data_IF_378958314698
#
_entry.id   IF_378958314698
#
_cell.length_a   1.000
_cell.length_b   1.000
_cell.length_c   1.000
_cell.angle_alpha   90.00
_cell.angle_beta   90.00
_cell.angle_gamma   90.00
#
_symmetry.space_group_name_H-M   'P 1'
#
loop_
_entity.id
_entity.type
_entity.pdbx_description
1 polymer ?
#
# COMPACT_ATOMS: atom_id res chain seq x y z
N UNK A 1 24.19 -23.47 51.30
CA UNK A 1 23.21 -22.94 49.64
C UNK A 1 23.26 -21.32 49.86
N UNK A 2 23.57 -20.15 49.04
CA UNK A 2 23.27 -19.23 49.03
C UNK A 2 22.31 -18.86 47.68
N UNK A 3 21.30 -18.61 47.88
CA UNK A 3 20.34 -18.33 46.45
C UNK A 3 20.52 -16.45 46.37
N UNK A 4 21.50 -16.66 44.95
CA UNK A 4 21.59 -15.53 44.38
C UNK A 4 20.37 -15.44 43.62
N UNK A 5 19.56 -14.21 44.24
CA UNK A 5 17.89 -13.77 43.62
C UNK A 5 18.89 -12.53 42.38
N UNK A 6 18.86 -13.22 40.80
CA UNK A 6 18.78 -11.84 40.41
C UNK A 6 17.52 -11.29 40.12
N UNK A 7 17.96 -9.76 40.08
CA UNK A 7 17.19 -8.87 39.73
C UNK A 7 17.36 -8.74 38.35
N UNK A 8 16.41 -8.87 37.83
CA UNK A 8 15.75 -8.46 36.32
C UNK A 8 15.25 -6.91 36.53
N UNK A 9 16.37 -6.11 36.10
CA UNK A 9 16.07 -4.35 36.55
C UNK A 9 15.45 -4.53 34.27
N UNK A 10 13.82 -4.23 34.46
CA UNK A 10 13.55 -3.80 33.41
C UNK A 10 13.95 -2.54 33.11
N UNK A 11 14.50 -2.50 31.90
CA UNK A 11 15.24 -1.56 31.43
C UNK A 11 13.94 -0.54 30.66
N UNK A 12 13.75 -0.15 31.41
CA UNK A 12 12.73 1.29 30.22
C UNK A 12 13.43 1.98 29.66
N UNK A 13 13.41 1.72 28.19
CA UNK A 13 13.32 2.25 26.85
C UNK A 13 13.34 3.95 27.53
N UNK A 14 14.38 4.69 27.32
CA UNK A 14 13.86 6.08 27.05
C UNK A 14 13.27 6.34 26.13
N UNK A 15 12.02 6.95 26.28
CA UNK A 15 11.28 7.40 25.72
C UNK A 15 11.69 8.84 24.60
N UNK A 16 12.89 8.58 23.90
CA UNK A 16 13.32 9.38 22.46
C UNK A 16 12.32 9.87 22.26
N UNK A 17 11.83 11.34 22.09
CA UNK A 17 10.75 11.79 21.23
C UNK A 17 9.94 11.18 20.34
N UNK A 18 8.63 11.43 19.96
CA UNK A 18 7.97 11.35 19.15
C UNK A 18 8.50 12.04 18.16
N UNK A 19 9.51 11.71 16.78
CA UNK A 19 9.74 12.37 15.50
C UNK A 19 7.84 12.45 15.29
N UNK A 20 7.79 14.04 15.70
CA UNK A 20 6.85 14.52 14.82
C UNK A 20 7.44 14.22 12.75
N UNK A 21 6.93 13.02 13.02
CA UNK A 21 5.97 12.62 11.34
C UNK A 21 5.48 13.97 10.83
N UNK A 22 6.39 14.95 10.17
CA UNK A 22 6.09 15.94 9.07
C UNK A 22 5.50 15.16 7.99
N UNK A 23 4.27 14.59 8.22
CA UNK A 23 3.49 14.36 7.16
C UNK A 23 2.93 15.56 6.89
N UNK A 24 3.30 15.38 5.51
CA UNK A 24 3.52 16.45 4.34
C UNK A 24 1.67 16.78 4.10
N UNK A 25 1.24 17.65 5.12
CA UNK A 25 -0.10 17.88 4.43
C UNK A 25 -0.13 18.75 3.97
N UNK A 26 0.05 18.50 2.10
CA UNK A 26 -0.04 18.92 1.07
C UNK A 26 -1.69 19.28 1.38
N UNK A 27 -1.74 20.70 1.45
CA UNK A 27 -3.03 21.38 2.05
C UNK A 27 -3.61 21.47 0.43
N UNK A 28 -4.48 20.35 0.46
CA UNK A 28 -5.42 20.04 -0.40
C UNK A 28 -6.34 21.62 -0.28
N UNK A 29 -6.15 22.58 -0.99
CA UNK A 29 -7.24 23.28 -2.04
C UNK A 29 -8.45 23.01 -1.58
N UNK A 30 -9.33 23.26 -1.28
CA UNK A 30 -10.60 22.53 -1.18
C UNK A 30 -10.95 21.83 -2.21
N UNK A 31 -11.34 20.85 -2.22
CA UNK A 31 -12.18 20.16 -3.00
C UNK A 31 -13.71 20.13 -2.49
N UNK A 32 -14.64 20.25 -3.46
CA UNK A 32 -15.67 20.91 -3.22
C UNK A 32 -16.47 19.17 -2.64
N UNK A 33 -17.33 19.21 -1.28
CA UNK A 33 -18.37 18.43 -0.92
C UNK A 33 -18.40 17.00 -1.29
N UNK A 34 -17.63 15.79 -0.54
CA UNK A 34 -18.23 14.81 -0.26
C UNK A 34 -19.97 13.86 -0.45
N UNK A 35 -19.65 13.92 -1.90
CA UNK A 35 -21.52 13.47 -1.86
C UNK A 35 -20.81 11.84 -1.74
N UNK A 36 -21.72 12.08 -0.41
CA UNK A 36 -21.89 10.30 -0.23
C UNK A 36 -22.36 9.32 -1.17
N UNK A 37 -21.37 8.45 -1.55
CA UNK A 37 -21.61 7.50 -2.45
C UNK A 37 -23.08 6.89 -2.69
N UNK A 38 -23.79 7.01 -3.65
CA UNK A 38 -24.80 5.98 -3.84
C UNK A 38 -24.53 5.13 -4.15
N UNK A 39 -25.64 3.99 -3.61
CA UNK A 39 -25.47 2.54 -3.67
C UNK A 39 -25.31 2.32 -5.09
N UNK A 40 -24.18 1.43 -5.69
CA UNK A 40 -23.60 1.05 -6.58
C UNK A 40 -24.83 0.65 -8.00
N UNK A 41 -26.47 -0.13 -7.61
CA UNK A 41 -26.97 0.29 -8.52
C UNK A 41 -27.84 1.29 -9.03
N UNK A 42 -27.53 1.95 -8.60
CA UNK A 42 -28.44 3.90 -9.44
C UNK A 42 -27.18 4.83 -10.12
N UNK A 43 -26.26 4.13 -9.79
CA UNK A 43 -25.24 4.46 -10.57
C UNK A 43 -25.31 4.62 -12.20
N UNK A 44 -24.97 6.02 -12.66
CA UNK A 44 -25.49 6.64 -14.23
C UNK A 44 -23.95 6.08 -15.10
N UNK A 45 -23.04 5.71 -14.37
CA UNK A 45 -21.84 5.35 -15.26
C UNK A 45 -21.75 4.32 -15.48
N UNK A 46 -22.71 3.08 -15.02
CA UNK A 46 -22.39 1.18 -15.05
C UNK A 46 -22.89 1.57 -16.65
N UNK A 47 -22.10 -0.03 -16.72
CA UNK A 47 -22.25 -0.48 -18.11
C UNK A 47 -23.93 -0.86 -18.36
N UNK A 48 -24.35 -1.06 -19.05
CA UNK A 48 -25.69 -1.96 -19.42
C UNK A 48 -25.32 -3.82 -19.37
N UNK A 49 -26.75 -4.23 -18.66
CA UNK A 49 -26.20 -5.24 -18.39
C UNK A 49 -26.50 -6.32 -19.96
N UNK A 50 -25.39 -7.27 -19.93
CA UNK A 50 -26.06 -8.72 -21.26
C UNK A 50 -25.35 -8.13 -22.28
N UNK A 51 -24.34 -6.68 -22.46
CA UNK A 51 -24.03 -6.45 -23.58
C UNK A 51 -22.45 -8.05 -24.17
N UNK A 52 -22.29 -7.72 -25.38
CA UNK A 52 -21.00 -8.23 -25.48
C UNK A 52 -19.94 -7.48 -25.01
N UNK A 53 -18.59 -8.53 -25.31
CA UNK A 53 -17.10 -7.60 -24.73
C UNK A 53 -17.35 -6.48 -25.95
N UNK A 54 -17.63 -6.31 -27.31
CA UNK A 54 -17.44 -5.21 -28.05
C UNK A 54 -18.32 -4.03 -27.21
N UNK A 55 -19.58 -4.39 -26.78
CA UNK A 55 -20.34 -2.98 -26.25
C UNK A 55 -20.12 -2.84 -24.87
N UNK A 56 -19.09 -3.37 -23.67
CA UNK A 56 -18.70 -3.20 -22.88
C UNK A 56 -17.14 -2.11 -23.22
N UNK A 57 -16.01 -2.16 -24.40
CA UNK A 57 -15.09 -2.14 -24.68
C UNK A 57 -15.68 -0.18 -25.63
N UNK A 58 -16.94 -0.36 -26.04
CA UNK A 58 -17.32 0.93 -26.64
C UNK A 58 -17.95 1.64 -25.76
N UNK A 59 -18.32 1.27 -24.62
CA UNK A 59 -19.06 2.16 -23.05
C UNK A 59 -17.19 2.45 -22.68
N UNK A 60 -16.25 1.50 -22.54
CA UNK A 60 -15.36 2.24 -21.61
C UNK A 60 -14.69 3.24 -22.67
N UNK A 61 -14.62 3.23 -23.62
CA UNK A 61 -14.17 4.30 -25.09
C UNK A 61 -15.21 5.60 -24.61
N UNK A 62 -16.49 5.55 -24.44
CA UNK A 62 -17.38 6.59 -24.09
C UNK A 62 -17.10 7.52 -22.47
N UNK A 63 -16.40 6.66 -21.46
CA UNK A 63 -16.29 6.66 -20.29
C UNK A 63 -14.77 7.47 -20.31
N UNK A 64 -13.67 6.97 -21.36
CA UNK A 64 -12.56 7.70 -21.29
C UNK A 64 -12.72 9.58 -22.10
N UNK A 65 -13.71 9.41 -23.08
CA UNK A 65 -14.23 10.82 -23.69
C UNK A 65 -14.67 11.47 -22.31
N UNK A 66 -14.92 11.58 -21.61
CA UNK A 66 -15.39 12.26 -20.12
C UNK A 66 -14.45 13.30 -19.73
N UNK A 67 -14.94 14.58 -19.31
CA UNK A 67 -13.88 15.39 -19.13
C UNK A 67 -13.71 15.37 -17.59
N UNK A 68 -12.33 15.38 -17.46
CA UNK A 68 -11.42 15.27 -16.42
C UNK A 68 -12.25 15.77 -14.78
N UNK A 69 -12.99 16.67 -14.95
CA UNK A 69 -13.66 16.85 -13.55
C UNK A 69 -15.36 15.81 -13.67
N UNK A 70 -15.42 15.12 -14.49
CA UNK A 70 -16.23 13.74 -14.36
C UNK A 70 -15.74 12.59 -13.89
N UNK A 71 -14.58 12.48 -14.45
CA UNK A 71 -13.31 11.44 -14.09
C UNK A 71 -13.27 11.40 -12.33
N UNK A 72 -12.77 12.67 -11.57
CA UNK A 72 -12.44 12.80 -10.49
C UNK A 72 -13.94 12.40 -9.42
N UNK A 73 -14.87 12.25 -10.06
CA UNK A 73 -16.16 11.62 -9.38
C UNK A 73 -16.09 10.18 -8.83
N UNK A 74 -16.77 9.84 -7.74
CA UNK A 74 -16.94 8.74 -6.91
C UNK A 74 -17.46 7.75 -8.00
N UNK A 75 -18.91 8.76 -8.43
CA UNK A 75 -19.65 7.63 -9.18
C UNK A 75 -19.12 7.38 -10.20
N UNK A 76 -18.09 8.21 -11.12
CA UNK A 76 -17.88 7.59 -12.36
C UNK A 76 -16.40 6.14 -12.17
N UNK A 77 -15.71 6.89 -11.28
CA UNK A 77 -14.51 5.84 -11.38
C UNK A 77 -15.52 4.46 -10.53
N UNK A 78 -16.64 3.95 -9.73
CA UNK A 78 -17.13 2.57 -9.62
C UNK A 78 -18.04 2.36 -11.20
N UNK A 79 -18.38 3.38 -11.92
CA UNK A 79 -19.23 2.87 -13.11
C UNK A 79 -17.73 2.60 -14.30
N UNK A 80 -16.83 2.99 -14.36
CA UNK A 80 -15.38 2.22 -14.81
C UNK A 80 -15.32 1.15 -14.00
N UNK A 81 -14.69 0.74 -12.99
CA UNK A 81 -14.62 -0.06 -12.16
C UNK A 81 -15.19 -1.22 -12.11
N UNK A 82 -16.87 -1.25 -13.04
CA UNK A 82 -17.91 -1.82 -13.10
C UNK A 82 -17.69 -2.54 -14.55
N UNK A 83 -17.43 -1.28 -15.42
CA UNK A 83 -17.15 -1.58 -16.70
C UNK A 83 -16.05 -2.59 -17.01
N UNK A 84 -14.49 -2.47 -15.91
CA UNK A 84 -13.62 -3.10 -16.50
C UNK A 84 -13.87 -4.46 -15.57
N UNK A 85 -14.99 -4.40 -14.39
CA UNK A 85 -15.21 -6.35 -14.19
C UNK A 85 -15.89 -6.64 -15.51
N UNK A 86 -16.76 -5.98 -16.33
CA UNK A 86 -17.66 -7.30 -17.19
C UNK A 86 -16.87 -6.82 -18.23
N UNK A 87 -15.49 -6.25 -18.42
CA UNK A 87 -14.59 -6.84 -19.49
C UNK A 87 -13.82 -7.97 -19.33
N UNK A 88 -13.39 -7.87 -18.00
CA UNK A 88 -12.43 -9.28 -17.88
C UNK A 88 -13.26 -10.51 -17.38
N UNK A 89 -14.69 -10.44 -17.55
CA UNK A 89 -15.46 -11.54 -17.46
C UNK A 89 -15.45 -12.15 -18.62
N UNK A 90 -15.25 -11.59 -19.67
CA UNK A 90 -14.80 -11.93 -20.62
C UNK A 90 -13.31 -11.92 -21.46
N UNK A 91 -12.64 -12.40 -20.27
CA UNK A 91 -11.27 -12.14 -20.39
C UNK A 91 -10.60 -13.03 -21.70
N UNK A 92 -11.27 -13.99 -21.55
CA UNK A 92 -10.71 -15.34 -22.89
C UNK A 92 -10.88 -14.90 -24.16
N UNK A 93 -11.18 -13.87 -24.51
CA UNK A 93 -11.87 -13.34 -25.69
C UNK A 93 -10.86 -12.00 -25.98
N UNK A 94 -9.92 -11.62 -25.17
CA UNK A 94 -8.81 -10.68 -25.09
C UNK A 94 -7.71 -10.97 -25.34
N UNK A 95 -6.53 -9.97 -25.69
CA UNK A 95 -5.11 -10.48 -25.90
C UNK A 95 -4.90 -10.22 -24.21
N UNK A 96 -3.52 -10.88 -23.78
CA UNK A 96 -2.83 -11.20 -22.39
C UNK A 96 -2.83 -9.45 -22.37
N UNK A 97 -1.73 -8.86 -23.25
CA UNK A 97 -1.65 -7.29 -23.04
C UNK A 97 -3.09 -6.48 -22.53
N UNK A 98 -4.38 -6.58 -23.01
CA UNK A 98 -5.14 -6.02 -22.49
C UNK A 98 -5.65 -6.65 -21.74
N UNK A 99 -5.49 -7.79 -21.20
CA UNK A 99 -6.33 -8.25 -19.77
C UNK A 99 -5.16 -7.83 -19.00
N UNK A 100 -4.17 -8.15 -18.98
CA UNK A 100 -3.23 -7.30 -18.13
C UNK A 100 -3.29 -5.70 -17.31
N UNK A 101 -3.55 -5.08 -18.72
CA UNK A 101 -3.94 -3.55 -18.84
C UNK A 101 -4.88 -3.44 -18.16
N UNK A 102 -6.28 -4.07 -18.16
CA UNK A 102 -7.40 -4.23 -17.82
C UNK A 102 -7.39 -4.30 -15.88
N UNK A 103 -7.02 -5.07 -15.91
CA UNK A 103 -6.50 -5.72 -14.25
C UNK A 103 -5.69 -4.66 -13.55
N UNK A 104 -4.57 -4.20 -13.96
CA UNK A 104 -3.99 -2.70 -13.15
C UNK A 104 -5.00 -2.01 -13.60
N UNK A 105 -5.35 -1.21 -14.53
CA UNK A 105 -6.66 -0.22 -14.45
C UNK A 105 -7.71 -0.41 -13.30
N UNK A 106 -8.40 -1.73 -13.29
CA UNK A 106 -9.32 -2.01 -12.15
C UNK A 106 -8.93 -2.21 -10.52
N UNK A 107 -7.18 -2.66 -10.54
CA UNK A 107 -6.82 -2.23 -9.13
C UNK A 107 -6.54 -0.59 -8.47
N UNK A 108 -6.46 0.19 -9.41
CA UNK A 108 -5.47 1.35 -9.58
C UNK A 108 -7.00 1.85 -9.28
N UNK A 109 -7.99 1.74 -10.37
CA UNK A 109 -9.30 2.88 -9.68
C UNK A 109 -10.28 2.27 -8.67
N UNK A 110 -9.92 1.29 -7.71
CA UNK A 110 -10.80 1.05 -6.36
C UNK A 110 -9.41 1.17 -6.04
N UNK A 111 -8.58 1.57 -6.05
CA UNK A 111 -7.10 2.03 -5.43
C UNK A 111 -7.37 3.70 -4.98
N UNK A 112 -7.57 4.47 -6.42
CA UNK A 112 -7.98 5.47 -6.03
C UNK A 112 -9.46 6.38 -5.13
N UNK A 113 -10.39 4.93 -5.33
CA UNK A 113 -11.32 5.25 -4.59
C UNK A 113 -11.79 5.07 -2.64
N UNK A 114 -10.88 4.31 -2.57
CA UNK A 114 -10.31 3.78 -1.61
C UNK A 114 -9.46 5.26 -0.61
N UNK A 115 -8.49 5.17 -1.04
CA UNK A 115 -7.77 6.47 -0.88
C UNK A 115 -8.79 7.76 -0.03
N UNK A 116 -9.89 7.76 -1.39
CA UNK A 116 -11.03 9.25 -1.25
C UNK A 116 -11.65 8.47 0.40
N UNK A 117 -11.51 7.47 1.13
CA UNK A 117 -12.26 7.06 2.10
C UNK A 117 -13.83 6.52 1.87
N UNK A 118 -13.41 5.76 0.61
CA UNK A 118 -14.84 4.51 -0.12
C UNK A 118 -14.32 3.23 0.87
N UNK A 119 -15.36 3.27 1.62
CA UNK A 119 -14.85 1.67 2.81
C UNK A 119 -15.44 0.11 1.68
N UNK A 120 -16.48 0.66 0.92
CA UNK A 120 -16.79 -0.18 -0.02
C UNK A 120 -15.89 -0.55 -1.34
N UNK A 121 -15.09 0.30 -1.71
CA UNK A 121 -13.82 0.37 -2.47
C UNK A 121 -12.80 -0.36 -2.03
N UNK A 122 -12.53 -0.24 -0.67
CA UNK A 122 -11.51 -0.70 -0.29
C UNK A 122 -12.10 -1.85 0.32
N UNK A 123 -12.75 -3.03 0.63
CA UNK A 123 -13.05 -4.13 0.52
C UNK A 123 -13.01 -5.18 -0.52
N UNK A 124 -13.57 -3.73 -2.03
CA UNK A 124 -13.38 -5.16 -3.01
C UNK A 124 -12.35 -5.00 -3.82
N UNK A 125 -11.13 -3.39 -2.95
CA UNK A 125 -9.61 -3.92 -3.90
C UNK A 125 -8.99 -5.08 -2.87
N UNK A 126 -9.30 -5.22 -1.75
CA UNK A 126 -8.91 -6.45 -1.25
C UNK A 126 -9.11 -7.45 -1.62
N UNK A 127 -10.53 -7.61 -1.88
CA UNK A 127 -11.37 -9.00 -2.77
C UNK A 127 -10.55 -9.16 -3.98
N UNK A 128 -10.24 -8.26 -4.62
CA UNK A 128 -10.00 -8.41 -5.70
C UNK A 128 -8.46 -8.66 -6.10
N UNK A 129 -7.46 -7.95 -5.47
CA UNK A 129 -6.02 -8.43 -4.95
C UNK A 129 -5.78 -9.57 -4.57
N UNK A 130 -6.57 -10.04 -3.51
CA UNK A 130 -6.69 -12.00 -3.70
C UNK A 130 -6.81 -13.02 -4.42
N UNK A 131 -7.67 -11.98 -5.83
CA UNK A 131 -7.93 -13.07 -6.85
C UNK A 131 -6.74 -12.37 -7.79
N UNK A 132 -5.82 -11.54 -7.44
CA UNK A 132 -5.12 -11.33 -8.50
C UNK A 132 -3.29 -11.51 -7.86
N UNK A 133 -3.53 -11.67 -6.71
CA UNK A 133 -2.30 -12.40 -6.25
C UNK A 133 -1.44 -13.44 -6.86
N UNK A 134 -2.44 -14.33 -8.06
CA UNK A 134 -1.65 -15.91 -8.38
C UNK A 134 -1.68 -15.22 -10.13
N UNK A 135 -1.92 -13.82 -10.18
CA UNK A 135 -2.42 -13.76 -11.68
C UNK A 135 -0.99 -13.87 -12.88
N UNK A 136 -1.41 -14.99 -13.85
CA UNK A 136 -0.03 -14.97 -14.74
C UNK A 136 0.53 -13.74 -15.16
N UNK A 137 0.15 -12.33 -14.94
CA UNK A 137 0.49 -11.30 -15.28
C UNK A 137 1.30 -10.56 -14.35
N UNK A 138 2.90 -10.49 -14.46
CA UNK A 138 3.65 -10.63 -13.53
C UNK A 138 3.52 -9.01 -12.59
N UNK A 139 2.93 -7.88 -13.24
CA UNK A 139 2.89 -6.90 -12.56
C UNK A 139 1.66 -6.66 -12.12
N UNK A 140 0.29 -7.55 -12.65
CA UNK A 140 -1.00 -7.85 -11.95
C UNK A 140 -0.73 -8.24 -10.50
N UNK A 141 0.11 -9.36 -10.02
CA UNK A 141 0.79 -10.03 -9.33
C UNK A 141 1.17 -8.97 -8.40
N UNK A 142 2.48 -8.51 -8.49
CA UNK A 142 3.06 -7.61 -7.56
C UNK A 142 2.26 -6.60 -7.09
N UNK A 143 1.34 -6.05 -8.22
CA UNK A 143 0.43 -4.63 -7.38
C UNK A 143 -0.40 -5.69 -6.61
N UNK A 144 -1.08 -6.80 -6.56
CA UNK A 144 -1.79 -7.13 -5.92
C UNK A 144 -0.90 -8.06 -4.46
N UNK A 145 0.17 -8.89 -4.11
CA UNK A 145 0.93 -8.44 -3.59
C UNK A 145 1.20 -6.99 -2.74
N UNK A 146 1.58 -6.06 -3.11
CA UNK A 146 1.53 -5.08 -2.49
C UNK A 146 0.72 -5.02 -1.66
N UNK A 147 -0.78 -4.35 -2.57
CA UNK A 147 -1.72 -4.52 -1.39
C UNK A 147 -1.94 -5.70 -0.32
N UNK A 148 -2.08 -6.85 -0.75
CA UNK A 148 -1.88 -7.69 0.42
C UNK A 148 -0.55 -6.94 1.85
N UNK A 149 0.38 -7.04 1.15
CA UNK A 149 1.25 -6.82 2.47
C UNK A 149 0.82 -5.24 3.00
N UNK A 150 0.08 -4.13 2.09
CA UNK A 150 -0.43 -3.15 2.73
C UNK A 150 -1.77 -3.54 4.13
N UNK A 151 -2.47 -4.44 3.18
CA UNK A 151 -3.62 -4.83 4.63
C UNK A 151 -2.90 -5.38 5.80
N UNK A 152 -2.06 -6.31 5.42
CA UNK A 152 -1.56 -7.41 6.39
C UNK A 152 -0.73 -6.20 7.40
N UNK A 153 -0.13 -5.42 7.28
CA UNK A 153 0.87 -4.09 7.97
C UNK A 153 0.05 -3.07 8.62
N UNK A 154 -1.27 -2.55 7.77
CA UNK A 154 -2.30 -2.02 8.84
C UNK A 154 -3.00 -2.61 9.58
N UNK A 155 -3.35 -4.01 9.51
CA UNK A 155 -4.22 -5.06 10.53
C UNK A 155 -3.09 -5.53 12.03
N UNK A 156 -1.79 -4.82 11.96
CA UNK A 156 -1.50 -5.06 13.03
C UNK A 156 -1.32 -3.69 13.98
N UNK A 157 -2.02 -3.83 15.28
CA UNK A 157 -2.61 -3.03 16.15
C UNK A 157 -1.13 -3.16 17.03
N UNK A 158 -0.90 -4.23 17.43
CA UNK A 158 -0.10 -4.90 18.51
C UNK A 158 0.69 -5.74 18.05
N UNK A 159 2.25 -5.36 17.17
CA UNK A 159 3.31 -6.38 16.78
C UNK A 159 3.74 -7.27 18.07
N UNK A 160 3.87 -8.64 17.67
CA UNK A 160 4.18 -10.03 18.28
C UNK A 160 5.72 -9.86 18.41
N UNK A 161 6.44 -9.38 19.24
CA UNK A 161 7.77 -9.55 19.16
C UNK A 161 8.67 -10.58 19.09
N UNK A 162 7.96 -12.07 19.07
CA UNK A 162 8.63 -12.59 18.56
C UNK A 162 8.49 -13.74 17.25
N UNK A 163 7.73 -12.22 16.20
CA UNK A 163 7.33 -12.70 15.03
C UNK A 163 7.66 -11.85 14.22
N UNK A 164 7.71 -10.38 14.65
CA UNK A 164 7.97 -9.21 14.13
C UNK A 164 8.83 -9.36 13.56
N UNK A 165 10.49 -9.52 13.99
CA UNK A 165 11.77 -9.64 12.84
C UNK A 165 11.95 -10.52 11.88
N UNK A 166 11.15 -11.84 11.87
CA UNK A 166 10.54 -12.46 10.41
C UNK A 166 9.76 -11.77 9.82
N UNK A 167 8.52 -10.96 10.23
CA UNK A 167 7.85 -9.95 9.07
C UNK A 167 8.41 -9.13 8.62
N UNK A 168 9.47 -8.37 9.04
CA UNK A 168 10.48 -7.32 8.49
C UNK A 168 11.44 -8.04 7.78
N UNK A 169 12.18 -9.58 8.02
CA UNK A 169 12.84 -9.83 6.93
C UNK A 169 12.14 -10.11 5.17
N UNK A 170 10.61 -11.00 5.96
CA UNK A 170 9.74 -11.44 4.60
C UNK A 170 9.04 -10.03 3.63
N UNK A 171 9.09 -9.19 4.52
CA UNK A 171 8.41 -7.55 3.77
C UNK A 171 9.94 -7.10 2.77
N UNK A 172 10.74 -7.70 3.39
CA UNK A 172 11.85 -6.85 2.55
C UNK A 172 12.49 -8.05 1.58
N UNK A 173 12.27 -9.27 1.90
CA UNK A 173 12.04 -10.23 0.52
C UNK A 173 11.26 -9.66 -0.22
N UNK A 174 9.96 -9.25 -0.34
CA UNK A 174 9.16 -9.36 -1.02
C UNK A 174 9.39 -8.00 -1.94
N UNK A 175 9.87 -6.93 -1.15
CA UNK A 175 10.49 -5.50 -1.76
C UNK A 175 11.54 -5.63 -2.82
N UNK A 176 12.70 -6.62 -2.27
CA UNK A 176 13.70 -6.63 -3.30
C UNK A 176 13.53 -7.72 -4.49
N UNK A 177 12.08 -8.16 -4.88
CA UNK A 177 11.47 -8.51 -5.77
C UNK A 177 11.11 -7.45 -6.78
N UNK A 178 10.63 -6.67 -6.19
CA UNK A 178 9.95 -5.44 -6.97
C UNK A 178 11.13 -4.97 -8.21
N UNK A 179 10.81 -3.97 -9.14
CA UNK A 179 12.09 -4.29 -10.44
C UNK A 179 12.05 -2.33 -9.61
N UNK A 180 10.95 -1.67 -9.25
CA UNK A 180 10.97 -0.27 -9.01
C UNK A 180 10.20 0.21 -7.50
N UNK A 181 10.96 0.62 -6.68
CA UNK A 181 10.19 1.11 -5.63
C UNK A 181 9.86 2.71 -5.69
N UNK A 182 8.60 3.27 -5.88
CA UNK A 182 8.05 4.48 -6.37
C UNK A 182 7.24 5.12 -5.54
N UNK A 183 5.99 6.05 -5.34
CA UNK A 183 5.38 6.07 -4.75
C UNK A 183 3.92 5.40 -4.22
N UNK A 184 3.66 4.54 -4.86
CA UNK A 184 3.39 3.08 -4.38
C UNK A 184 3.16 3.03 -3.15
N UNK A 185 4.56 2.73 -2.91
CA UNK A 185 5.33 2.40 -1.78
C UNK A 185 5.64 2.83 -0.94
N UNK A 186 4.92 4.08 -0.29
CA UNK A 186 5.36 5.30 0.90
C UNK A 186 4.87 4.71 1.64
N UNK A 187 3.55 4.17 1.66
CA UNK A 187 2.87 3.45 2.96
C UNK A 187 3.18 2.59 3.13
N UNK A 188 3.71 1.28 2.47
CA UNK A 188 4.94 -0.12 3.04
C UNK A 188 5.90 0.76 4.00
N UNK A 189 6.61 1.68 2.96
CA UNK A 189 7.92 2.24 3.77
C UNK A 189 7.35 3.28 5.20
N UNK A 190 5.99 3.98 5.51
CA UNK A 190 5.93 4.11 6.55
C UNK A 190 5.49 2.94 7.52
N UNK A 191 4.91 1.93 7.26
CA UNK A 191 4.47 0.73 8.33
C UNK A 191 5.44 -0.03 8.81
N UNK A 192 6.77 -0.27 7.50
CA UNK A 192 8.12 -0.94 8.24
C UNK A 192 8.49 -0.19 9.27
N UNK A 193 8.53 0.79 9.23
CA UNK A 193 8.95 1.81 10.30
C UNK A 193 8.36 2.11 11.73
N UNK A 194 7.16 2.30 11.25
CA UNK A 194 6.20 1.92 12.75
C UNK A 194 6.26 0.50 13.57
N UNK A 195 6.83 -0.77 12.37
CA UNK A 195 6.85 -2.15 12.83
C UNK A 195 8.44 -2.07 13.70
N UNK A 196 9.13 -1.62 12.74
CA UNK A 196 11.07 -1.45 13.19
C UNK A 196 10.96 -0.22 15.04
N UNK A 197 10.57 0.46 14.84
CA UNK A 197 10.32 1.16 16.06
C UNK A 197 9.14 0.95 17.51
N UNK A 198 8.55 -0.34 17.01
CA UNK A 198 7.78 -1.01 17.83
C UNK A 198 8.48 -2.69 18.36
N UNK A 199 9.95 -2.75 17.66
CA UNK A 199 10.68 -3.86 18.34
C UNK A 199 11.60 -3.06 19.81
N UNK A 200 11.64 -4.44 20.78
CA UNK A 200 11.93 -3.90 22.10
C UNK A 200 13.44 -4.15 22.28
N UNK A 201 13.88 -5.21 21.40
CA UNK A 201 15.34 -5.72 21.30
C UNK A 201 16.18 -4.86 20.11
N UNK A 202 17.02 -3.88 21.32
CA UNK A 202 17.74 -2.63 20.84
C UNK A 202 18.85 -2.99 19.78
N UNK A 203 19.33 -4.66 19.46
CA UNK A 203 20.08 -4.98 18.52
C UNK A 203 19.48 -5.49 17.58
N UNK A 204 18.46 -5.50 16.93
CA UNK A 204 17.49 -5.64 15.82
C UNK A 204 17.37 -4.79 15.29
N UNK A 205 16.53 -3.29 16.17
CA UNK A 205 16.63 -2.05 15.14
C UNK A 205 17.16 -1.14 14.29
N UNK A 206 18.44 -1.05 14.91
CA UNK A 206 19.42 -0.41 14.37
C UNK A 206 19.66 -1.29 12.95
N UNK A 207 19.64 -2.39 12.80
CA UNK A 207 20.31 -3.24 11.79
C UNK A 207 18.84 -2.92 10.72
N UNK A 208 17.48 -3.57 11.45
CA UNK A 208 17.05 -2.93 10.13
C UNK A 208 16.69 -1.71 9.76
N UNK A 209 16.89 -0.95 10.46
CA UNK A 209 16.83 0.81 9.69
C UNK A 209 17.77 1.33 8.66
N UNK A 210 19.19 0.10 9.02
CA UNK A 210 20.11 0.26 8.16
C UNK A 210 19.38 -0.43 6.68
N UNK A 211 18.91 -1.53 6.85
CA UNK A 211 18.63 -2.34 5.79
C UNK A 211 17.57 -1.76 4.92
N UNK A 212 16.92 -1.55 5.44
CA UNK A 212 15.28 -0.66 5.07
C UNK A 212 15.91 0.96 4.62
N UNK A 213 16.73 1.77 5.23
CA UNK A 213 17.19 2.61 5.09
C UNK A 213 17.92 2.57 3.49
N UNK A 214 18.64 1.15 3.41
CA UNK A 214 19.45 1.24 2.06
C UNK A 214 18.43 0.65 0.82
N UNK A 215 17.29 -0.07 1.09
CA UNK A 215 16.77 -0.33 0.47
C UNK A 215 16.07 0.88 -0.19
N UNK A 216 15.23 1.66 0.24
CA UNK A 216 14.45 2.70 0.01
C UNK A 216 15.74 3.82 -0.48
N UNK A 217 16.38 4.17 -0.07
CA UNK A 217 17.58 4.97 -0.67
C UNK A 217 17.94 4.60 -2.19
N UNK A 218 17.79 3.38 -3.06
CA UNK A 218 17.70 3.18 -4.24
C UNK A 218 16.53 3.59 -5.18
N UNK A 219 15.87 4.06 -4.25
CA UNK A 219 14.77 4.48 -4.71
C UNK A 219 14.86 5.76 -6.17
N UNK A 220 13.89 5.82 -7.91
CA UNK A 220 14.45 7.05 -8.27
C UNK A 220 13.19 8.02 -7.76
N UNK A 221 12.27 7.63 -6.78
CA UNK A 221 10.88 8.53 -6.48
C UNK A 221 12.02 9.27 -5.42
N UNK A 222 11.94 10.77 -5.62
CA UNK A 222 12.87 11.58 -4.61
C UNK A 222 12.23 11.25 -3.27
N UNK A 223 10.55 11.37 -2.96
CA UNK A 223 10.34 11.42 -1.64
C UNK A 223 10.79 10.03 -0.84
N UNK A 224 10.78 8.99 -1.40
CA UNK A 224 11.36 7.61 -0.84
C UNK A 224 12.77 7.12 -0.41
N UNK A 225 13.54 8.07 -1.54
CA UNK A 225 15.35 8.25 -1.74
C UNK A 225 15.21 8.91 -0.22
N UNK A 226 14.94 9.97 -0.84
CA UNK A 226 14.74 10.49 1.18
C UNK A 226 14.59 10.39 2.35
N UNK A 227 13.62 9.43 2.58
CA UNK A 227 13.42 8.91 3.51
C UNK A 227 14.07 7.91 3.68
N UNK A 228 14.79 6.71 2.52
CA UNK A 228 15.39 6.15 3.16
C UNK A 228 17.19 6.59 3.70
N UNK A 229 17.95 7.69 3.23
CA UNK A 229 18.74 8.39 3.30
C UNK A 229 18.08 8.78 5.16
N UNK A 230 17.37 9.21 5.02
CA UNK A 230 16.91 9.44 6.57
C UNK A 230 17.11 8.78 7.69
N UNK A 231 16.43 7.65 7.30
CA UNK A 231 16.34 6.38 8.01
C UNK A 231 17.77 5.61 8.39
N UNK A 232 18.67 5.33 7.21
CA UNK A 232 20.68 4.95 7.30
C UNK A 232 20.86 6.45 8.55
N UNK A 233 20.93 7.61 8.34
CA UNK A 233 21.15 8.27 9.55
C UNK A 233 20.89 8.24 10.78
N UNK A 234 19.63 7.93 10.83
CA UNK A 234 18.77 7.70 11.99
C UNK A 234 19.45 6.05 12.95
N UNK A 235 19.71 5.09 11.90
CA UNK A 235 20.42 3.99 12.17
C UNK A 235 21.47 4.01 12.66
N UNK A 236 22.30 4.59 12.26
CA UNK A 236 23.51 4.85 12.90
C UNK A 236 24.11 5.73 13.93
N UNK A 237 22.93 6.87 14.20
CA UNK A 237 22.62 7.47 15.47
C UNK A 237 22.51 6.48 16.52
N UNK A 238 21.46 5.87 16.40
CA UNK A 238 20.79 4.98 16.88
C UNK A 238 21.96 3.73 17.13
N UNK A 239 22.73 3.20 17.09
CA UNK A 239 23.76 2.87 17.02
C UNK A 239 25.12 2.93 17.86
N UNK A 240 25.48 4.28 17.52
CA UNK A 240 26.29 5.11 18.19
C UNK A 240 26.02 5.39 19.92
N UNK A 241 24.57 5.66 20.05
CA UNK A 241 24.15 5.62 21.14
C UNK A 241 24.00 4.47 21.57
N UNK A 242 23.96 3.38 21.51
CA UNK A 242 23.92 2.22 22.32
C UNK A 242 25.26 1.72 22.85
N UNK A 243 26.27 2.18 21.99
CA UNK A 243 28.03 1.95 22.41
C UNK A 243 28.38 3.26 23.34
N UNK A 244 27.51 3.91 23.42
CA UNK A 244 27.60 5.15 24.32
C UNK A 244 27.48 5.18 25.83
N UNK A 245 26.82 4.12 26.09
CA UNK A 245 25.87 3.38 27.78
C UNK A 245 26.76 2.09 27.86
#
# INVERSE_FOLDING_TARGET
>A
MKETTKLQTSRRIPKLLPFAFIIICCASIGSPSILMAAPPEENPYRPPAGNSIQGYLDHYQVLLEKPEILKSRSAFRWGLAATLEKILEHGDELEDTKQETFQNLQLKTLRDLAEAKDEEAEKELFRLARTYEKSPFQSVRQEAQLLLWEERLRAIEEPDQATLPELLIDLKKFLDTLPELGERHLEVASHSVRLINALEDEEFAPAFYGVYGELYAKSEYRALKAYGERLQTFGKKFEASLQSE
#
